data_IF_351389837299
#
_entry.id   IF_351389837299
#
_cell.length_a   1.000
_cell.length_b   1.000
_cell.length_c   1.000
_cell.angle_alpha   90.00
_cell.angle_beta   90.00
_cell.angle_gamma   90.00
#
_symmetry.space_group_name_H-M   'P 1'
#
loop_
_entity.id
_entity.type
_entity.pdbx_description
1 polymer ?
#
# COMPACT_ATOMS: atom_id res chain seq x y z
N UNK A 1 9.80 16.38 7.88
CA UNK A 1 10.59 16.35 6.83
C UNK A 1 11.57 14.74 7.41
N UNK A 2 11.07 14.20 6.44
CA UNK A 2 11.78 12.56 6.91
C UNK A 2 12.91 12.40 6.04
N UNK A 3 14.30 11.67 6.24
CA UNK A 3 15.05 12.09 5.83
C UNK A 3 15.81 10.65 5.60
N UNK A 4 15.83 9.71 5.00
CA UNK A 4 16.11 8.25 4.92
C UNK A 4 17.06 7.70 4.34
N UNK A 5 18.07 7.33 5.56
CA UNK A 5 19.18 7.18 4.93
C UNK A 5 19.32 5.73 4.04
N UNK A 6 20.65 5.73 2.87
CA UNK A 6 20.43 4.94 2.31
C UNK A 6 21.80 3.55 2.59
N UNK A 7 21.10 1.87 2.51
CA UNK A 7 22.33 1.04 2.85
C UNK A 7 23.12 1.00 1.68
N UNK A 8 24.29 0.01 2.27
CA UNK A 8 25.55 0.14 1.69
C UNK A 8 25.20 -0.23 -0.33
N UNK A 9 24.01 -1.46 -0.25
CA UNK A 9 23.49 -2.36 -1.51
C UNK A 9 23.06 -1.56 -2.18
N UNK A 10 22.54 -0.38 -1.85
CA UNK A 10 21.53 0.33 -2.75
C UNK A 10 22.50 1.42 -3.42
N UNK A 11 23.68 1.76 -3.00
CA UNK A 11 24.72 2.61 -3.51
C UNK A 11 25.33 1.84 -5.24
N UNK A 12 25.02 2.36 -6.30
CA UNK A 12 25.80 2.42 -7.28
C UNK A 12 27.27 2.56 -7.39
N UNK A 13 28.45 1.50 -7.76
CA UNK A 13 29.58 1.51 -7.53
C UNK A 13 30.09 2.90 -8.96
N UNK A 14 30.58 3.57 -8.97
CA UNK A 14 31.18 4.68 -10.16
C UNK A 14 32.19 4.14 -11.42
N UNK A 15 32.15 2.72 -11.61
CA UNK A 15 32.59 2.27 -13.07
C UNK A 15 31.82 2.53 -14.20
N UNK A 16 31.90 3.22 -14.61
CA UNK A 16 31.62 3.45 -16.32
C UNK A 16 31.09 5.16 -16.32
N UNK A 17 31.50 5.88 -15.12
CA UNK A 17 31.55 6.85 -15.52
C UNK A 17 32.21 7.53 -16.33
N UNK A 18 31.92 8.97 -16.74
CA UNK A 18 32.64 9.65 -17.58
C UNK A 18 33.78 10.28 -16.65
N UNK A 19 35.08 10.83 -17.48
CA UNK A 19 35.86 11.20 -16.83
C UNK A 19 36.55 11.82 -15.76
N UNK A 20 36.83 12.00 -14.51
CA UNK A 20 36.48 12.75 -13.06
C UNK A 20 36.77 13.95 -13.22
N UNK A 21 37.24 14.53 -14.60
CA UNK A 21 37.32 16.31 -14.67
C UNK A 21 36.74 17.05 -15.78
N UNK A 22 36.71 17.72 -15.99
CA UNK A 22 36.54 18.32 -17.24
C UNK A 22 37.59 18.62 -18.27
N UNK A 23 39.03 18.58 -17.67
CA UNK A 23 40.54 18.61 -18.33
C UNK A 23 40.38 17.56 -18.63
N UNK A 24 40.21 16.23 -18.07
CA UNK A 24 40.28 14.90 -18.59
C UNK A 24 39.18 14.73 -19.38
N UNK A 25 37.82 15.08 -19.68
CA UNK A 25 37.23 15.31 -20.63
C UNK A 25 37.79 15.63 -22.24
N UNK A 26 37.88 16.74 -22.05
CA UNK A 26 38.56 17.36 -22.87
C UNK A 26 37.71 19.12 -23.42
N UNK A 27 37.01 18.93 -21.99
CA UNK A 27 36.13 20.04 -22.03
C UNK A 27 36.47 21.45 -21.50
N UNK A 28 36.35 22.91 -22.84
CA UNK A 28 36.57 23.79 -23.38
C UNK A 28 35.63 24.89 -22.46
N UNK A 29 36.39 26.28 -22.07
CA UNK A 29 35.71 26.98 -20.94
C UNK A 29 34.18 27.31 -22.17
N UNK A 30 34.68 27.29 -23.66
CA UNK A 30 33.74 28.49 -23.82
C UNK A 30 32.32 26.95 -24.22
N UNK A 31 32.40 25.76 -24.05
CA UNK A 31 31.54 24.86 -24.39
C UNK A 31 30.60 24.84 -23.35
N UNK A 32 31.15 24.88 -22.05
CA UNK A 32 30.55 24.93 -20.78
C UNK A 32 30.01 26.83 -20.67
N UNK A 33 30.05 27.87 -21.44
CA UNK A 33 29.48 28.99 -21.51
C UNK A 33 28.59 28.62 -22.25
N UNK A 34 27.98 27.97 -23.52
CA UNK A 34 27.48 27.86 -24.13
C UNK A 34 26.29 26.71 -23.59
N UNK A 35 26.81 25.78 -23.20
CA UNK A 35 25.65 24.84 -22.55
C UNK A 35 24.76 25.59 -21.33
N UNK A 36 25.62 26.41 -20.40
CA UNK A 36 24.99 26.90 -19.97
C UNK A 36 23.78 28.05 -20.13
N UNK A 37 23.97 28.36 -21.02
CA UNK A 37 23.14 29.45 -22.12
C UNK A 37 21.52 28.49 -22.50
N UNK A 38 22.25 27.55 -23.29
CA UNK A 38 21.20 26.40 -23.45
C UNK A 38 20.71 26.15 -21.77
N UNK A 39 20.68 25.79 -21.13
CA UNK A 39 19.86 25.30 -19.98
C UNK A 39 19.60 26.38 -19.38
N UNK A 40 19.70 27.74 -19.62
CA UNK A 40 18.94 29.06 -18.77
C UNK A 40 17.89 29.43 -20.23
N UNK A 41 17.76 29.02 -20.87
CA UNK A 41 17.16 29.31 -22.21
C UNK A 41 16.01 28.36 -22.32
N UNK A 42 16.11 27.23 -21.66
CA UNK A 42 15.36 26.10 -21.32
C UNK A 42 15.01 25.81 -20.13
N UNK A 43 15.50 26.92 -19.28
CA UNK A 43 14.71 26.21 -18.09
C UNK A 43 13.45 27.05 -17.70
N UNK A 44 12.84 26.49 -17.02
CA UNK A 44 11.29 26.75 -17.00
C UNK A 44 10.75 26.49 -15.23
N UNK A 45 9.50 27.29 -14.87
CA UNK A 45 8.94 26.77 -13.31
C UNK A 45 8.13 25.22 -13.23
N UNK A 46 9.37 24.97 -12.30
CA UNK A 46 8.92 23.13 -12.25
C UNK A 46 7.87 23.19 -11.40
N UNK A 47 6.62 22.87 -11.83
CA UNK A 47 5.00 22.31 -11.29
C UNK A 47 4.93 20.91 -11.35
N UNK A 48 5.09 20.73 -10.04
CA UNK A 48 4.67 19.20 -9.45
C UNK A 48 3.42 18.59 -10.09
N UNK A 49 2.32 18.99 -10.55
CA UNK A 49 0.94 18.80 -11.02
C UNK A 49 0.85 18.64 -12.19
N UNK A 50 1.86 19.47 -13.33
CA UNK A 50 1.36 18.48 -14.90
C UNK A 50 2.12 17.57 -14.87
N UNK A 51 2.61 16.74 -14.35
CA UNK A 51 3.34 15.62 -14.56
C UNK A 51 2.54 14.70 -13.85
N UNK A 52 1.86 13.54 -14.75
CA UNK A 52 0.95 12.53 -13.97
C UNK A 52 1.83 11.21 -14.74
N UNK A 53 1.38 9.77 -13.56
CA UNK A 53 1.90 8.24 -13.84
C UNK A 53 0.46 7.99 -14.83
N UNK A 54 1.27 8.29 -15.71
CA UNK A 54 -0.03 7.76 -16.95
C UNK A 54 0.13 6.15 -17.08
N UNK A 55 1.18 5.49 -16.59
CA UNK A 55 1.18 4.18 -16.56
C UNK A 55 0.16 3.57 -15.61
N UNK A 56 0.03 4.21 -13.84
CA UNK A 56 -0.66 3.55 -13.24
C UNK A 56 -2.51 4.42 -13.75
N UNK A 57 -2.84 5.35 -14.49
CA UNK A 57 -3.95 5.57 -15.31
C UNK A 57 -4.56 4.75 -16.27
N UNK A 58 -3.18 4.25 -17.07
CA UNK A 58 -3.54 3.74 -17.80
C UNK A 58 -3.77 1.82 -17.21
N UNK A 59 -3.01 1.29 -16.41
CA UNK A 59 -3.34 0.09 -16.23
C UNK A 59 -4.87 0.18 -15.18
N UNK A 60 -5.32 1.37 -14.50
CA UNK A 60 -6.68 1.26 -13.46
C UNK A 60 -7.37 1.18 -15.08
N UNK A 61 -7.39 2.12 -15.92
CA UNK A 61 -8.16 1.99 -17.24
C UNK A 61 -8.42 0.57 -17.57
N UNK A 62 -7.00 -0.31 -17.94
CA UNK A 62 -7.42 -1.52 -18.15
C UNK A 62 -8.07 -2.76 -17.10
N UNK A 63 -7.78 -2.65 -16.14
CA UNK A 63 -8.47 -3.45 -15.34
C UNK A 63 -9.95 -3.00 -14.98
N UNK A 64 -10.67 -1.77 -15.09
CA UNK A 64 -11.70 -1.38 -15.51
C UNK A 64 -12.92 -1.83 -16.34
N UNK A 65 -11.93 -1.96 -17.59
CA UNK A 65 -12.40 -2.75 -18.86
C UNK A 65 -12.66 -4.00 -18.46
N UNK A 66 -11.64 -4.74 -17.99
CA UNK A 66 -11.90 -6.05 -17.25
C UNK A 66 -13.07 -6.67 -16.70
N UNK A 67 -13.21 -5.59 -15.37
CA UNK A 67 -14.18 -5.92 -14.48
C UNK A 67 -15.65 -5.47 -15.39
N UNK A 68 -15.91 -4.50 -16.44
CA UNK A 68 -16.37 -4.36 -17.55
C UNK A 68 -17.18 -5.62 -18.24
N UNK A 69 -15.61 -6.45 -18.82
CA UNK A 69 -16.26 -7.53 -19.56
C UNK A 69 -16.25 -8.89 -18.70
N UNK A 70 -16.18 -8.79 -17.70
CA UNK A 70 -16.71 -9.96 -17.02
C UNK A 70 -15.32 -10.72 -17.13
N UNK A 71 -13.93 -10.39 -17.17
CA UNK A 71 -12.93 -11.09 -17.51
C UNK A 71 -12.39 -11.65 -15.93
N UNK A 72 -13.09 -10.95 -14.99
CA UNK A 72 -13.00 -11.32 -13.77
C UNK A 72 -12.59 -12.39 -13.20
N UNK A 73 -11.47 -12.76 -12.88
CA UNK A 73 -11.46 -14.10 -11.96
C UNK A 73 -11.85 -14.21 -10.57
N UNK A 74 -12.42 -15.01 -9.70
CA UNK A 74 -12.63 -14.98 -8.63
C UNK A 74 -11.67 -16.00 -8.25
N UNK A 75 -10.46 -14.94 -7.19
CA UNK A 75 -9.64 -15.76 -6.77
C UNK A 75 -10.04 -16.38 -5.32
N UNK A 76 -10.47 -17.46 -5.14
CA UNK A 76 -10.51 -18.58 -4.50
C UNK A 76 -9.84 -17.86 -3.11
N UNK A 77 -10.21 -17.58 -2.08
CA UNK A 77 -9.66 -17.59 -0.95
C UNK A 77 -9.46 -18.83 -0.62
N UNK A 78 -7.91 -18.83 -0.28
CA UNK A 78 -7.57 -20.64 0.18
C UNK A 78 -8.36 -20.93 1.19
N UNK A 79 -9.54 -22.30 0.56
CA UNK A 79 -9.96 -23.12 2.13
C UNK A 79 -9.22 -23.03 3.31
N UNK A 80 -9.29 -21.74 4.14
CA UNK A 80 -8.26 -21.83 4.94
C UNK A 80 -8.48 -20.95 6.06
N UNK A 81 -9.54 -20.11 6.52
CA UNK A 81 -9.87 -19.30 6.86
C UNK A 81 -11.78 -20.08 6.84
N UNK A 82 -12.31 -20.88 7.03
CA UNK A 82 -13.31 -21.15 8.06
C UNK A 82 -13.53 -19.65 8.92
N UNK A 83 -14.34 -19.14 8.35
CA UNK A 83 -14.74 -17.72 9.47
C UNK A 83 -15.49 -18.69 10.35
N UNK A 84 -15.14 -19.42 11.68
CA UNK A 84 -15.71 -19.98 12.47
C UNK A 84 -16.88 -18.96 12.87
N UNK A 85 -18.04 -19.63 12.17
CA UNK A 85 -19.11 -18.71 12.40
C UNK A 85 -19.81 -18.57 13.93
N UNK A 86 -19.93 -17.11 14.45
CA UNK A 86 -19.60 -16.82 15.87
C UNK A 86 -20.67 -18.10 16.59
N UNK A 87 -19.54 -18.90 17.61
CA UNK A 87 -20.74 -19.62 17.69
C UNK A 87 -21.46 -19.07 18.89
N UNK A 88 -22.71 -18.72 18.72
CA UNK A 88 -23.86 -17.77 19.56
C UNK A 88 -23.46 -18.67 20.97
N UNK A 89 -23.25 -18.08 21.94
CA UNK A 89 -23.06 -18.51 23.49
C UNK A 89 -24.76 -18.64 23.83
N UNK A 90 -24.61 -20.12 23.86
CA UNK A 90 -26.28 -20.37 24.89
C UNK A 90 -25.96 -19.30 26.12
N UNK A 91 -26.17 -18.19 25.92
CA UNK A 91 -26.53 -17.62 27.09
C UNK A 91 -28.07 -17.96 27.85
N UNK A 92 -27.49 -19.24 28.90
CA UNK A 92 -27.94 -19.82 29.92
C UNK A 92 -28.48 -18.48 30.85
N UNK A 93 -29.64 -18.02 31.01
CA UNK A 93 -30.14 -17.78 32.48
C UNK A 93 -30.26 -18.24 33.27
N UNK A 94 -28.96 -18.04 34.57
CA UNK A 94 -29.20 -18.61 35.62
C UNK A 94 -30.13 -18.30 36.38
N UNK A 95 -30.15 -16.91 36.18
CA UNK A 95 -31.63 -16.47 37.27
C UNK A 95 -33.24 -17.08 36.70
N UNK A 96 -33.25 -17.54 35.70
CA UNK A 96 -34.77 -18.34 35.19
C UNK A 96 -34.47 -20.46 35.54
N UNK A 97 -33.19 -20.66 35.71
CA UNK A 97 -33.01 -21.79 36.42
C UNK A 97 -32.94 -21.93 38.18
N UNK A 98 -32.38 -20.66 38.19
CA UNK A 98 -32.11 -20.37 40.24
C UNK A 98 -34.31 -20.31 40.75
N UNK A 99 -34.69 -19.58 39.44
CA UNK A 99 -36.36 -19.30 39.94
C UNK A 99 -36.92 -21.00 39.70
N UNK A 100 -36.61 -21.40 38.66
CA UNK A 100 -37.25 -22.94 38.40
C UNK A 100 -36.50 -24.00 39.83
N UNK A 101 -35.62 -23.89 40.08
CA UNK A 101 -34.58 -24.58 41.02
C UNK A 101 -35.69 -24.53 42.31
N UNK A 102 -35.89 -23.24 42.62
CA UNK A 102 -36.53 -22.84 44.36
C UNK A 102 -38.35 -23.42 44.31
N UNK A 103 -39.07 -23.22 42.62
CA UNK A 103 -39.94 -23.63 42.47
C UNK A 103 -40.17 -25.06 42.80
N UNK A 104 -39.42 -25.96 42.16
CA UNK A 104 -39.73 -27.27 42.41
C UNK A 104 -39.19 -27.95 43.90
N UNK A 105 -38.27 -26.68 44.89
CA UNK A 105 -37.74 -26.95 45.91
C UNK A 105 -38.87 -26.43 47.26
N UNK A 106 -40.14 -26.15 47.00
CA UNK A 106 -40.98 -25.69 47.84
C UNK A 106 -41.53 -27.40 49.00
N UNK A 107 -41.87 -27.57 49.78
CA UNK A 107 -42.21 -28.58 50.73
C UNK A 107 -43.23 -27.67 51.09
N UNK A 108 -44.88 -28.39 50.84
CA UNK A 108 -45.92 -28.64 51.39
C UNK A 108 -46.17 -28.94 52.65
N UNK A 109 -45.85 -28.27 53.26
CA UNK A 109 -46.26 -28.54 54.72
C UNK A 109 -48.01 -28.24 54.98
N UNK A 110 -48.68 -28.99 55.27
CA UNK A 110 -50.07 -29.17 56.32
C UNK A 110 -49.84 -28.75 57.26
N UNK A 111 -50.35 -27.93 57.48
CA UNK A 111 -51.51 -27.62 58.70
C UNK A 111 -52.52 -26.54 59.21
#
# INVERSE_FOLDING_TARGET
MLITLRYADQLRGTSGLPAESLKTAGVTSKEVDLAQRLVDDMTEHWKPGEFKDTYHEDLMRRIKEKIKSGETEEITRPEGEEAEKPRSAQIIDLAALLKQSLDKGAPRTKT
#
